data_IF_431008561080
#
_entry.id   IF_431008561080
#
_cell.length_a   1.000
_cell.length_b   1.000
_cell.length_c   1.000
_cell.angle_alpha   90.00
_cell.angle_beta   90.00
_cell.angle_gamma   90.00
#
_symmetry.space_group_name_H-M   'P 1'
#
loop_
_entity.id
_entity.type
_entity.pdbx_description
1 polymer ?
#
# COMPACT_ATOMS: atom_id res chain seq x y z
N UNK A 1 -13.67 -12.93 2.19
CA UNK A 1 -12.19 -13.89 1.57
C UNK A 1 -11.54 -14.40 2.40
N UNK A 2 -11.09 -13.29 3.45
CA UNK A 2 -9.87 -13.73 4.63
C UNK A 2 -10.34 -15.45 5.50
N UNK A 3 -11.80 -15.60 5.59
CA UNK A 3 -12.23 -16.53 6.09
C UNK A 3 -12.17 -17.90 5.29
N UNK A 4 -12.45 -17.19 3.98
CA UNK A 4 -11.85 -18.57 2.79
C UNK A 4 -11.02 -18.86 2.77
N UNK A 5 -9.89 -18.17 3.01
CA UNK A 5 -8.54 -18.21 2.41
C UNK A 5 -7.89 -19.02 4.26
N UNK A 6 -8.11 -18.65 5.07
CA UNK A 6 -7.74 -19.67 6.34
C UNK A 6 -8.50 -20.58 6.47
N UNK A 7 -9.71 -21.09 6.04
CA UNK A 7 -10.14 -22.44 6.08
C UNK A 7 -9.55 -23.13 5.26
N UNK A 8 -8.61 -22.73 4.26
CA UNK A 8 -7.99 -23.29 3.14
C UNK A 8 -5.94 -23.59 3.35
N UNK A 9 -5.77 -22.67 4.71
CA UNK A 9 -4.38 -22.75 5.02
C UNK A 9 -3.74 -21.90 3.74
N UNK A 10 -4.45 -20.79 3.35
CA UNK A 10 -4.00 -20.07 2.55
C UNK A 10 -3.23 -18.14 3.25
N UNK A 11 -2.51 -18.40 2.72
CA UNK A 11 -2.13 -17.23 3.91
C UNK A 11 -2.61 -15.67 2.84
N UNK A 12 -3.84 -14.76 3.42
CA UNK A 12 -4.36 -13.46 2.88
C UNK A 12 -3.68 -12.05 3.25
N UNK A 13 -3.05 -11.46 2.49
CA UNK A 13 -2.37 -10.47 2.90
C UNK A 13 -3.12 -9.61 1.93
N UNK A 14 -2.90 -8.02 2.48
CA UNK A 14 -3.86 -6.74 1.58
C UNK A 14 -2.64 -6.07 1.10
N UNK A 15 -2.05 -5.77 0.28
CA UNK A 15 -1.06 -4.85 -0.62
C UNK A 15 -2.07 -3.48 -0.93
N UNK A 16 -1.09 -2.30 0.04
CA UNK A 16 -1.95 -0.77 -0.12
C UNK A 16 -1.38 -0.19 -1.17
N UNK A 17 -1.16 -0.60 -2.43
CA UNK A 17 -0.76 0.61 -3.43
C UNK A 17 -0.59 2.18 -3.18
N UNK A 18 -0.25 2.98 -2.68
CA UNK A 18 -0.29 4.75 -3.19
C UNK A 18 -0.50 5.16 -4.37
N UNK A 19 -1.52 5.98 -4.33
CA UNK A 19 -1.37 7.18 -5.59
C UNK A 19 -0.09 7.59 -5.69
N UNK A 20 -0.05 8.42 -6.73
CA UNK A 20 1.26 8.82 -7.10
C UNK A 20 1.57 9.94 -6.34
N UNK A 21 0.80 10.95 -5.94
CA UNK A 21 0.76 12.14 -5.08
C UNK A 21 1.42 11.96 -3.61
N UNK A 22 0.70 10.87 -3.21
CA UNK A 22 1.33 10.26 -1.54
C UNK A 22 3.25 9.68 -1.66
N UNK A 23 3.42 9.64 -2.78
CA UNK A 23 5.03 9.33 -2.87
C UNK A 23 5.81 10.42 -4.05
N UNK A 24 4.81 11.23 -4.68
CA UNK A 24 5.63 12.02 -5.03
C UNK A 24 5.30 13.54 -5.40
N UNK A 25 5.83 14.24 -4.24
CA UNK A 25 5.59 15.50 -4.29
C UNK A 25 5.44 16.72 -5.11
N UNK A 26 5.71 16.28 -6.37
CA UNK A 26 5.54 16.82 -7.89
C UNK A 26 3.96 17.17 -8.41
N UNK A 27 3.89 15.34 -7.87
CA UNK A 27 2.15 15.34 -8.59
C UNK A 27 1.60 15.46 -7.44
N UNK A 28 1.84 15.65 -6.40
CA UNK A 28 0.90 16.29 -5.47
C UNK A 28 0.79 17.62 -5.29
N UNK A 29 1.93 18.77 -6.17
CA UNK A 29 1.51 19.91 -6.17
C UNK A 29 0.92 20.48 -7.33
N UNK A 30 1.22 19.49 -8.18
CA UNK A 30 -0.34 19.85 -9.85
C UNK A 30 -1.67 19.42 -9.73
N UNK A 31 -1.65 18.88 -8.56
CA UNK A 31 -2.95 17.97 -8.15
C UNK A 31 -3.57 18.99 -7.28
N UNK A 32 -3.09 19.29 -6.54
CA UNK A 32 -3.67 20.42 -5.54
C UNK A 32 -3.43 21.60 -6.08
N UNK A 33 -2.73 22.06 -7.41
CA UNK A 33 -3.21 23.38 -7.95
C UNK A 33 -4.41 23.34 -8.65
N UNK A 34 -4.93 21.97 -9.01
CA UNK A 34 -5.90 21.55 -9.68
C UNK A 34 -7.28 21.85 -9.02
N UNK A 35 -7.28 21.35 -7.71
CA UNK A 35 -8.16 20.72 -6.45
C UNK A 35 -8.92 22.11 -6.09
N UNK A 36 -10.09 22.41 -6.03
CA UNK A 36 -11.28 23.08 -5.48
C UNK A 36 -10.38 23.81 -4.03
N UNK A 37 -10.45 25.28 -4.13
CA UNK A 37 -10.01 26.43 -3.07
C UNK A 37 -9.82 25.56 -1.50
N UNK A 38 -11.25 24.95 -1.16
CA UNK A 38 -11.11 24.45 0.07
C UNK A 38 -10.34 23.08 0.48
N UNK A 39 -10.05 22.15 -0.94
CA UNK A 39 -8.84 21.37 -0.64
C UNK A 39 -7.15 21.63 -0.65
N UNK A 40 -7.32 22.95 -1.12
CA UNK A 40 -5.96 23.55 -1.39
C UNK A 40 -5.52 24.59 0.05
N UNK A 41 -6.80 25.03 0.69
CA UNK A 41 -6.82 25.65 2.01
C UNK A 41 -5.74 24.68 2.93
N UNK A 42 -6.58 23.25 3.07
CA UNK A 42 -7.19 22.38 4.38
C UNK A 42 -5.44 21.36 4.52
N UNK A 43 -4.88 21.39 3.52
CA UNK A 43 -3.43 20.81 2.84
C UNK A 43 -4.28 19.06 2.86
N UNK A 44 -4.68 18.71 1.42
CA UNK A 44 -4.93 17.28 1.23
C UNK A 44 -3.77 16.51 1.65
N UNK A 45 -3.96 15.51 2.82
CA UNK A 45 -3.27 14.46 3.16
C UNK A 45 -3.57 13.05 2.06
N UNK A 46 -2.49 12.93 1.07
CA UNK A 46 -2.53 11.97 0.43
C UNK A 46 -2.26 10.63 0.79
N UNK A 47 -2.03 10.64 2.23
CA UNK A 47 -1.91 9.32 2.72
C UNK A 47 -3.04 8.82 3.93
N UNK A 48 -4.10 9.63 3.98
CA UNK A 48 -5.27 9.34 4.77
C UNK A 48 -6.35 8.27 4.41
N UNK A 49 -6.13 7.88 3.46
CA UNK A 49 -6.73 6.56 2.83
C UNK A 49 -6.16 5.45 3.00
N UNK A 50 -4.94 5.69 2.67
CA UNK A 50 -3.99 4.50 3.13
C UNK A 50 -4.02 4.05 4.69
N UNK A 51 -3.46 5.28 5.49
CA UNK A 51 -3.76 5.21 6.59
C UNK A 51 -4.82 4.22 7.73
N UNK A 52 -6.31 4.63 7.05
CA UNK A 52 -7.36 4.42 6.83
C UNK A 52 -7.89 3.16 7.23
N UNK A 53 -7.09 2.38 5.60
CA UNK A 53 -7.38 1.07 4.69
C UNK A 53 -6.78 -0.10 5.74
N UNK A 54 -5.44 0.63 6.51
CA UNK A 54 -4.97 -0.33 7.20
C UNK A 54 -5.30 -0.50 8.76
N UNK A 55 -6.06 0.78 8.95
CA UNK A 55 -6.68 -0.12 10.24
C UNK A 55 -7.51 -0.77 10.30
N UNK A 56 -8.51 -0.06 9.43
CA UNK A 56 -9.38 -1.53 8.96
C UNK A 56 -9.25 -2.62 8.52
N UNK A 57 -7.97 -2.96 7.92
CA UNK A 57 -7.56 -4.48 7.72
C UNK A 57 -7.45 -4.76 9.22
N UNK A 58 -6.34 -4.37 9.90
CA UNK A 58 -6.02 -4.62 10.82
C UNK A 58 -6.95 -5.07 12.24
N UNK A 59 -8.37 -3.97 12.03
CA UNK A 59 -9.09 -4.46 12.59
C UNK A 59 -9.89 -5.78 12.53
N UNK A 60 -9.43 -6.08 10.84
CA UNK A 60 -10.36 -7.84 10.57
C UNK A 60 -9.52 -8.49 10.68
N UNK A 61 -8.09 -8.36 11.35
CA UNK A 61 -7.31 -9.17 11.73
C UNK A 61 -6.29 -9.84 10.28
N UNK A 62 -6.46 -8.85 8.67
CA UNK A 62 -5.76 -8.71 7.88
C UNK A 62 -4.46 -7.95 7.90
N UNK A 63 -3.04 -8.83 7.69
CA UNK A 63 -1.94 -8.31 7.21
C UNK A 63 -1.93 -6.73 6.42
N UNK A 64 -2.01 -5.91 6.41
CA UNK A 64 -1.81 -4.89 5.43
C UNK A 64 -0.03 -4.44 4.95
N UNK A 65 0.23 -4.08 3.75
CA UNK A 65 1.57 -4.25 3.05
C UNK A 65 1.73 -2.76 2.83
N UNK A 66 2.40 -1.72 2.81
CA UNK A 66 2.12 -0.25 2.51
C UNK A 66 3.98 -0.03 2.13
N UNK A 67 3.92 0.08 0.27
CA UNK A 67 5.16 -0.46 0.26
C UNK A 67 5.37 1.65 -0.29
N UNK A 68 4.69 2.48 0.61
CA UNK A 68 5.05 4.17 0.25
C UNK A 68 6.80 4.82 0.12
N UNK A 69 7.18 3.57 1.30
CA UNK A 69 8.38 4.36 1.82
C UNK A 69 9.93 3.47 0.27
N UNK A 70 9.37 2.21 0.38
CA UNK A 70 9.63 1.48 -1.36
C UNK A 70 9.40 2.67 -2.46
N UNK A 71 8.43 2.97 -1.99
CA UNK A 71 8.20 3.82 -3.98
C UNK A 71 8.88 4.78 -3.94
N UNK A 72 8.87 6.08 -2.25
CA UNK A 72 9.30 7.04 -2.43
C UNK A 72 10.90 7.33 -2.35
N UNK A 73 11.44 5.77 -2.01
CA UNK A 73 13.13 5.83 -2.17
C UNK A 73 13.43 5.45 -3.71
N UNK A 74 12.73 4.35 -4.34
CA UNK A 74 12.81 4.29 -5.53
C UNK A 74 12.60 5.31 -6.97
N UNK A 75 11.56 6.66 -6.11
CA UNK A 75 11.45 7.84 -6.55
C UNK A 75 12.65 8.98 -6.57
N UNK A 76 13.09 8.68 -5.99
CA UNK A 76 14.71 9.44 -6.14
C UNK A 76 15.54 9.07 -6.77
N UNK A 77 15.45 7.78 -7.71
CA UNK A 77 16.65 7.42 -8.92
C UNK A 77 15.47 7.85 -10.24
N UNK A 78 14.66 8.66 -10.40
CA UNK A 78 13.71 8.25 -11.13
C UNK A 78 11.93 8.07 -11.44
N UNK A 79 11.35 8.19 -12.21
CA UNK A 79 9.62 8.09 -11.97
C UNK A 79 9.21 6.71 -11.51
N UNK A 80 8.11 6.60 -10.59
CA UNK A 80 7.72 5.08 -10.32
C UNK A 80 6.12 5.19 -10.75
N UNK A 81 5.90 6.33 -11.14
CA UNK A 81 4.62 6.37 -11.80
C UNK A 81 4.58 7.00 -12.91
N UNK A 82 3.56 6.90 -14.32
CA UNK A 82 3.52 7.28 -15.19
C UNK A 82 2.69 8.96 -15.15
N UNK A 83 3.16 9.43 -15.61
CA UNK A 83 3.12 11.62 -15.86
C UNK A 83 1.46 11.54 -16.26
N UNK A 84 1.40 11.01 -17.32
CA UNK A 84 0.01 10.98 -17.31
C UNK A 84 -1.09 9.76 -16.91
N UNK A 85 -1.24 9.08 -16.19
CA UNK A 85 -1.41 8.04 -15.68
C UNK A 85 -1.15 7.22 -14.49
N UNK A 86 -2.17 7.10 -13.37
CA UNK A 86 -2.10 6.33 -12.14
C UNK A 86 -1.24 5.23 -11.78
N UNK A 87 -1.27 4.48 -12.87
CA UNK A 87 -0.24 2.90 -12.99
C UNK A 87 1.11 3.29 -12.83
N UNK A 88 1.42 2.00 -11.80
CA UNK A 88 3.73 2.14 -11.69
C UNK A 88 3.68 1.81 -13.03
N UNK A 89 4.76 2.39 -12.95
CA UNK A 89 6.31 2.00 -14.03
C UNK A 89 7.34 0.78 -13.78
N UNK A 90 7.82 0.04 -14.51
CA UNK A 90 8.09 -1.20 -14.47
C UNK A 90 9.16 -1.14 -13.08
N UNK A 91 9.92 0.68 -12.86
CA UNK A 91 10.54 1.19 -11.83
C UNK A 91 10.02 0.84 -10.64
N UNK A 92 8.40 1.48 -10.27
CA UNK A 92 7.60 1.22 -9.20
C UNK A 92 7.49 -0.47 -8.93
N UNK A 93 6.89 -0.68 -9.83
CA UNK A 93 6.79 -2.25 -9.44
C UNK A 93 7.79 -3.25 -9.28
N UNK A 94 8.92 -2.97 -9.39
CA UNK A 94 10.11 -3.62 -8.91
C UNK A 94 10.54 -3.04 -7.75
N UNK A 95 10.02 -1.96 -7.12
CA UNK A 95 10.50 -1.36 -5.91
C UNK A 95 8.89 -2.00 -5.07
N UNK A 96 7.57 -1.70 -5.21
CA UNK A 96 6.41 -2.95 -4.79
C UNK A 96 7.03 -3.95 -4.53
N UNK A 97 7.87 -5.05 -5.40
CA UNK A 97 7.79 -6.51 -5.55
C UNK A 97 8.92 -6.50 -4.72
N UNK A 98 10.46 -5.85 -4.34
CA UNK A 98 11.67 -5.57 -3.42
C UNK A 98 10.68 -5.71 -1.72
N UNK A 99 9.53 -4.69 -1.57
CA UNK A 99 8.97 -4.78 -0.46
C UNK A 99 7.89 -5.58 -0.08
N UNK A 100 7.52 -6.45 -0.87
CA UNK A 100 6.75 -7.74 -0.53
C UNK A 100 7.62 -8.90 -0.55
N UNK A 101 8.68 -8.90 -0.88
CA UNK A 101 9.64 -9.97 -0.45
C UNK A 101 10.60 -9.85 0.71
N UNK A 102 10.78 -8.44 1.04
CA UNK A 102 11.27 -8.54 2.63
C UNK A 102 9.96 -8.52 3.51
N UNK A 103 8.92 -9.21 3.01
CA UNK A 103 7.58 -8.65 4.13
C UNK A 103 7.38 -10.51 4.12
N UNK A 104 8.33 -11.34 3.45
CA UNK A 104 7.87 -12.96 3.19
C UNK A 104 7.72 -13.83 4.26
N UNK A 105 8.17 -13.24 5.22
CA UNK A 105 8.23 -14.38 6.29
C UNK A 105 7.08 -14.13 7.16
N UNK A 106 6.59 -12.47 7.26
CA UNK A 106 5.14 -12.13 7.69
C UNK A 106 4.10 -12.75 7.17
N UNK A 107 4.38 -12.84 5.62
CA UNK A 107 3.42 -13.09 4.87
C UNK A 107 3.18 -14.84 5.11
N UNK A 108 4.03 -15.74 4.95
CA UNK A 108 3.74 -16.95 5.30
C UNK A 108 3.83 -17.43 6.77
N UNK A 109 4.41 -16.65 7.73
CA UNK A 109 4.14 -17.26 9.36
C UNK A 109 2.80 -17.24 9.91
N UNK A 110 1.89 -16.05 9.03
CA UNK A 110 0.68 -15.73 9.15
C UNK A 110 -0.66 -16.90 9.23
N UNK A 111 0.09 -17.78 8.34
CA UNK A 111 -1.10 -19.02 7.95
C UNK A 111 -0.70 -20.00 9.05
N UNK A 112 0.36 -19.87 10.25
CA UNK A 112 0.44 -21.40 10.68
C UNK A 112 -0.15 -20.96 12.65
N UNK A 113 -0.85 -19.70 12.97
CA UNK A 113 -1.23 -19.60 13.95
C UNK A 113 -2.89 -20.12 13.73
N UNK A 114 -3.18 -20.18 12.64
CA UNK A 114 -4.97 -20.85 12.68
C UNK A 114 -4.84 -22.59 12.56
N UNK A 115 -3.83 -23.45 13.34
CA UNK A 115 -3.53 -24.78 12.85
C UNK A 115 -3.91 -25.32 14.25
N UNK A 116 -3.94 -24.05 15.39
CA UNK A 116 -4.33 -25.27 16.76
C UNK A 116 -5.60 -25.91 16.75
N UNK A 117 -5.66 -27.24 16.74
CA UNK A 117 -7.43 -27.71 17.18
C UNK A 117 -7.47 -27.13 17.92
N UNK A 118 -8.68 -26.54 18.45
CA UNK A 118 -9.55 -26.38 19.50
C UNK A 118 -9.76 -27.93 20.39
N UNK A 119 -9.17 -28.07 21.58
CA UNK A 119 -9.37 -29.20 22.55
C UNK A 119 -10.61 -28.70 22.93
#
# INVERSE_FOLDING_TARGET
MRELCAVRGIPFVALLIPIQPAVDPSAAKLLAARAPDAVRQAGFDWNLSTRQATALLADLGVVALDPSDALRTARRAGPTHFDFDGHLTPRGCRAVAAALLAHRDVIFSASAATDAPGR
#
